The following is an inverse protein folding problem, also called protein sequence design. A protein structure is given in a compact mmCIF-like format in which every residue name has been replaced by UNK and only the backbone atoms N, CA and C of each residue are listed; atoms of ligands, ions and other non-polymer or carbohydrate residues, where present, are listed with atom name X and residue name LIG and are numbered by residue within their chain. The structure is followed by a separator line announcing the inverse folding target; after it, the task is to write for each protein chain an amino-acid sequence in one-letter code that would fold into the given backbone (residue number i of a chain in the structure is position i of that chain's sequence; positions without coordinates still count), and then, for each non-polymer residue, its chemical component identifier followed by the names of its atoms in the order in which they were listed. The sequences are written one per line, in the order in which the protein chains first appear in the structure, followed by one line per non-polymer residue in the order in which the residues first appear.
data_IF_752369542373
#
_entry.id   IF_752369542373
#
_cell.length_a   1.000
_cell.length_b   1.000
_cell.length_c   1.000
_cell.angle_alpha   90.00
_cell.angle_beta   90.00
_cell.angle_gamma   90.00
#
_symmetry.space_group_name_H-M   'P 1'
#
loop_
_entity.id
_entity.type
_entity.pdbx_description
1 polymer ?
#
# COMPACT_ATOMS: atom_id res chain seq x y z
N UNK A 1 -16.82 27.07 24.20
CA UNK A 1 -15.45 26.18 24.85
C UNK A 1 -15.27 25.03 23.27
N UNK A 2 -14.58 25.46 22.36
CA UNK A 2 -14.63 24.48 21.09
C UNK A 2 -13.53 23.68 21.32
N UNK A 3 -13.99 21.95 21.46
CA UNK A 3 -12.83 21.60 21.68
C UNK A 3 -12.62 21.29 19.78
N UNK A 4 -10.73 22.22 19.77
CA UNK A 4 -10.34 21.64 18.56
C UNK A 4 -10.09 20.12 18.58
N UNK A 5 -10.84 19.55 17.67
CA UNK A 5 -10.74 17.75 17.29
C UNK A 5 -9.25 18.09 17.15
N UNK A 6 -8.74 16.86 18.23
CA UNK A 6 -7.13 16.57 17.82
C UNK A 6 -6.96 15.74 16.10
N UNK A 7 -6.62 16.54 15.25
CA UNK A 7 -6.08 15.69 14.09
C UNK A 7 -5.84 14.45 14.36
N UNK A 8 -6.46 13.67 14.13
CA UNK A 8 -5.68 11.92 14.42
C UNK A 8 -4.20 12.15 13.57
N UNK A 9 -3.41 12.03 13.78
CA UNK A 9 -1.93 11.78 13.58
C UNK A 9 -1.75 10.44 12.28
N UNK A 10 -1.35 10.11 11.26
CA UNK A 10 -1.56 9.40 9.88
C UNK A 10 -0.19 9.05 9.26
N UNK A 11 -0.21 8.11 9.76
CA UNK A 11 0.79 7.67 8.77
C UNK A 11 0.31 6.45 7.80
N UNK A 12 0.92 6.93 6.59
CA UNK A 12 0.42 6.30 5.22
C UNK A 12 1.52 4.91 4.30
N UNK A 13 1.48 4.14 4.47
CA UNK A 13 2.24 3.26 3.69
C UNK A 13 2.14 3.11 2.05
N UNK A 14 2.47 4.42 1.29
CA UNK A 14 2.44 4.36 -0.35
C UNK A 14 4.04 4.48 -0.89
N UNK A 15 4.21 3.66 -1.70
CA UNK A 15 4.99 3.26 -2.26
C UNK A 15 4.78 4.51 -3.54
N UNK A 16 6.10 5.55 -4.07
CA UNK A 16 5.94 6.36 -4.71
C UNK A 16 7.68 6.42 -5.66
N UNK A 17 7.42 6.78 -6.86
CA UNK A 17 8.77 6.00 -7.56
C UNK A 17 10.23 7.42 -7.02
N UNK A 18 11.03 6.47 -6.25
CA UNK A 18 12.16 7.37 -6.25
C UNK A 18 11.87 7.46 -4.26
N UNK A 19 10.79 7.29 -3.54
CA UNK A 19 11.23 7.69 -2.69
C UNK A 19 11.05 6.39 -1.93
N UNK A 20 12.50 6.26 -1.04
CA UNK A 20 12.96 5.35 -0.32
C UNK A 20 12.06 4.00 0.82
N UNK A 21 11.30 4.70 1.26
CA UNK A 21 10.91 3.85 2.35
C UNK A 21 9.54 4.08 2.30
N UNK A 22 8.79 4.44 1.08
CA UNK A 22 7.48 4.18 0.69
C UNK A 22 6.38 5.32 2.48
N UNK A 23 7.00 5.83 2.75
CA UNK A 23 6.40 6.43 4.18
C UNK A 23 6.04 8.00 4.54
N UNK A 24 4.91 8.36 4.58
CA UNK A 24 3.96 9.28 4.66
C UNK A 24 3.72 9.56 5.57
N UNK A 25 4.29 10.07 6.99
CA UNK A 25 3.92 10.49 8.12
C UNK A 25 3.00 11.67 7.61
N UNK A 26 2.58 11.97 9.18
CA UNK A 26 2.13 13.82 9.22
C UNK A 26 3.35 14.29 9.92
N UNK A 27 3.50 15.64 9.55
CA UNK A 27 4.54 15.99 10.14
C UNK A 27 4.88 16.35 11.59
N UNK A 28 4.19 16.36 12.49
CA UNK A 28 3.98 16.23 13.88
C UNK A 28 4.76 15.10 14.39
N UNK A 29 5.05 13.67 13.48
CA UNK A 29 5.48 12.55 13.52
C UNK A 29 7.18 12.83 13.55
N UNK A 30 7.81 13.08 12.60
CA UNK A 30 8.83 13.10 12.40
C UNK A 30 9.64 13.81 13.56
N UNK A 31 10.25 13.19 14.33
CA UNK A 31 11.45 13.54 15.50
C UNK A 31 12.53 13.97 15.02
N UNK A 32 13.44 13.80 13.68
CA UNK A 32 14.34 14.36 13.06
C UNK A 32 14.47 15.22 11.32
N UNK A 33 14.08 16.10 11.49
CA UNK A 33 13.88 17.09 9.98
C UNK A 33 15.32 17.17 9.76
N UNK A 34 15.48 16.80 8.46
CA UNK A 34 16.80 16.80 7.77
C UNK A 34 16.78 17.69 6.65
N UNK A 35 17.22 19.13 7.05
CA UNK A 35 17.18 19.97 5.56
C UNK A 35 17.46 19.37 4.48
N UNK A 36 16.37 19.59 3.46
CA UNK A 36 16.62 19.30 1.71
C UNK A 36 16.27 17.53 1.54
N UNK A 37 15.76 17.16 2.63
CA UNK A 37 15.52 15.63 2.34
C UNK A 37 13.92 15.88 2.31
N UNK A 38 13.20 15.16 0.56
CA UNK A 38 11.86 15.22 0.21
C UNK A 38 11.47 14.40 0.81
N UNK A 39 12.08 13.08 1.30
CA UNK A 39 11.36 11.92 2.22
C UNK A 39 11.93 11.79 3.50
N UNK A 40 10.75 10.68 4.39
CA UNK A 40 10.95 10.24 5.68
C UNK A 40 11.46 8.90 5.56
N UNK A 41 12.69 8.87 6.56
CA UNK A 41 12.91 7.43 6.43
C UNK A 41 12.48 7.27 7.90
N UNK A 42 12.71 5.62 8.28
CA UNK A 42 11.85 4.80 9.08
C UNK A 42 12.40 5.50 10.36
N UNK A 43 13.76 5.82 10.93
CA UNK A 43 14.41 6.12 11.95
C UNK A 43 14.28 7.57 12.66
N UNK A 44 13.25 8.40 11.49
CA UNK A 44 13.15 9.75 11.60
C UNK A 44 11.92 10.25 12.27
N UNK A 45 11.19 8.77 12.14
CA UNK A 45 9.53 9.21 13.11
C UNK A 45 9.75 8.01 14.08
N UNK A 46 11.06 7.39 14.77
CA UNK A 46 11.29 6.64 15.71
C UNK A 46 10.52 5.01 15.55
N UNK A 47 10.56 4.45 13.87
CA UNK A 47 10.64 3.43 13.64
C UNK A 47 11.70 2.49 14.55
N UNK A 48 11.65 1.42 14.62
CA UNK A 48 12.58 0.46 15.30
C UNK A 48 13.31 -0.32 14.38
N UNK A 49 14.28 -0.32 14.64
CA UNK A 49 15.20 -0.95 12.97
C UNK A 49 14.85 -2.27 12.64
N UNK A 50 14.55 -3.44 13.21
CA UNK A 50 13.87 -3.99 12.97
C UNK A 50 12.87 -4.35 11.88
N UNK A 51 11.97 -3.55 11.68
CA UNK A 51 10.56 -2.77 10.93
C UNK A 51 11.44 -2.22 9.97
N UNK A 52 11.92 -0.93 10.37
CA UNK A 52 12.67 0.10 9.61
C UNK A 52 13.39 -0.90 8.43
N UNK A 53 14.25 -1.84 9.02
CA UNK A 53 14.91 -2.79 7.49
C UNK A 53 13.64 -3.59 6.75
N UNK A 54 12.48 -4.01 7.54
CA UNK A 54 11.71 -4.54 6.42
C UNK A 54 11.05 -4.03 5.27
N UNK A 55 10.45 -2.12 5.92
CA UNK A 55 10.24 -1.28 5.38
C UNK A 55 10.81 -0.81 3.78
N UNK A 56 12.40 -0.76 3.97
CA UNK A 56 13.16 -0.01 3.03
C UNK A 56 13.15 -1.19 2.34
N UNK A 57 13.23 -2.62 2.67
CA UNK A 57 13.85 -3.75 1.77
C UNK A 57 12.06 -4.11 1.12
N UNK A 58 10.99 -4.19 1.49
CA UNK A 58 9.58 -4.07 0.95
C UNK A 58 9.28 -2.67 0.32
N UNK A 59 9.89 -1.35 -0.09
CA UNK A 59 10.22 -0.51 -1.00
C UNK A 59 11.23 -1.44 -1.90
N UNK A 60 12.51 -1.50 -1.69
CA UNK A 60 13.08 -1.57 -2.42
C UNK A 60 12.52 -2.58 -3.74
N UNK A 61 12.08 -3.80 -2.95
CA UNK A 61 11.49 -3.95 -4.26
C UNK A 61 10.53 -4.00 -5.19
N UNK A 62 9.46 -2.76 -4.69
CA UNK A 62 8.90 -2.24 -5.46
C UNK A 62 9.37 -1.34 -6.19
N UNK A 63 10.70 -0.34 -6.10
CA UNK A 63 11.68 0.56 -6.80
C UNK A 63 12.14 -0.42 -7.58
N UNK A 64 12.67 -1.83 -7.85
CA UNK A 64 13.13 -2.74 -8.59
C UNK A 64 12.04 -3.75 -10.00
N UNK A 65 10.96 -3.59 -9.41
CA UNK A 65 10.12 -4.98 -10.14
C UNK A 65 9.03 -4.21 -10.43
N UNK A 66 8.14 -3.10 -10.54
CA UNK A 66 7.05 -2.32 -10.83
C UNK A 66 7.44 -1.65 -12.05
N UNK A 67 6.88 -2.01 -13.23
CA UNK A 67 6.71 -1.31 -14.14
C UNK A 67 6.18 -0.10 -14.18
N UNK A 68 5.00 -0.77 -14.66
CA UNK A 68 3.51 0.72 -14.53
C UNK A 68 2.09 0.34 -13.76
N UNK A 69 1.69 1.31 -13.58
CA UNK A 69 -0.01 1.24 -13.18
C UNK A 69 -0.59 1.58 -14.57
N UNK A 70 -1.52 0.02 -14.63
CA UNK A 70 -2.43 -0.19 -15.56
C UNK A 70 -3.93 0.42 -14.67
N UNK A 71 -3.80 1.69 -15.54
CA UNK A 71 -5.05 2.14 -15.41
C UNK A 71 -6.39 1.82 -15.97
N UNK A 72 -6.85 0.45 -15.52
CA UNK A 72 -7.78 0.07 -16.41
C UNK A 72 -8.58 -0.72 -15.50
N UNK A 73 -10.31 -0.96 -15.69
CA UNK A 73 -10.76 -1.26 -14.92
C UNK A 73 -10.70 -3.10 -14.31
N UNK A 74 -10.38 -3.61 -15.39
CA UNK A 74 -10.48 -5.22 -15.49
C UNK A 74 -8.78 -5.46 -15.95
N UNK A 75 -8.08 -4.57 -15.82
CA UNK A 75 -6.20 -5.45 -15.92
C UNK A 75 -5.42 -5.25 -14.75
N UNK A 76 -4.55 -5.96 -14.36
CA UNK A 76 -3.74 -5.30 -12.89
C UNK A 76 -2.57 -4.69 -13.65
N UNK A 77 -1.77 -4.16 -12.44
CA UNK A 77 -0.33 -3.16 -12.58
C UNK A 77 0.33 -4.39 -13.63
N UNK A 78 1.68 -3.63 -13.90
CA UNK A 78 2.83 -4.88 -14.41
C UNK A 78 3.91 -4.57 -13.43
N UNK A 79 4.33 -6.40 -13.07
CA UNK A 79 5.30 -6.06 -12.52
C UNK A 79 6.38 -6.77 -13.37
N UNK A 80 7.98 -6.84 -13.12
CA UNK A 80 8.44 -7.19 -13.92
C UNK A 80 8.87 -9.14 -13.42
N UNK A 81 9.48 -10.43 -14.00
CA UNK A 81 9.54 -11.57 -13.46
C UNK A 81 10.44 -11.30 -12.34
N UNK A 82 10.10 -11.85 -11.21
CA UNK A 82 11.46 -12.84 -10.15
C UNK A 82 10.45 -12.53 -8.87
N UNK A 83 9.69 -11.92 -9.17
CA UNK A 83 8.77 -11.43 -7.57
C UNK A 83 7.15 -12.13 -7.72
N UNK A 84 7.25 -12.18 -6.32
CA UNK A 84 5.78 -12.56 -6.05
C UNK A 84 4.43 -11.67 -6.03
N UNK A 85 3.97 -10.99 -6.36
CA UNK A 85 3.15 -9.62 -6.21
C UNK A 85 2.22 -9.45 -4.90
N UNK A 86 1.45 -10.92 -4.67
CA UNK A 86 0.80 -11.41 -3.59
C UNK A 86 1.31 -11.71 -2.47
N UNK A 87 2.51 -11.96 -2.26
CA UNK A 87 3.82 -11.92 -1.13
C UNK A 87 3.57 -10.79 -0.46
N UNK A 88 4.38 -9.76 -2.06
CA UNK A 88 4.56 -8.61 -1.46
C UNK A 88 3.15 -7.65 -0.97
N UNK A 89 2.36 -7.84 -1.35
CA UNK A 89 1.01 -7.02 -0.46
C UNK A 89 1.20 -7.68 0.49
N UNK A 90 0.50 -8.81 0.87
CA UNK A 90 0.32 -9.34 2.08
C UNK A 90 2.07 -9.59 3.22
N UNK A 91 3.19 -8.92 2.62
CA UNK A 91 4.09 -8.42 3.35
C UNK A 91 3.58 -7.03 3.93
N UNK A 92 3.33 -5.96 2.86
CA UNK A 92 2.72 -5.00 3.11
C UNK A 92 1.48 -4.52 4.37
N UNK A 93 0.93 -5.70 4.33
CA UNK A 93 -0.25 -5.64 5.68
C UNK A 93 0.60 -6.20 6.40
N UNK A 94 1.70 -6.96 6.67
CA UNK A 94 2.63 -7.22 7.63
C UNK A 94 3.13 -5.98 8.45
N UNK A 95 3.87 -5.14 7.73
CA UNK A 95 4.44 -3.99 8.06
C UNK A 95 3.06 -3.17 8.35
N UNK A 96 1.89 -2.79 8.37
CA UNK A 96 0.87 -2.42 8.31
C UNK A 96 0.70 -3.03 10.32
N UNK A 97 0.15 -4.06 10.49
CA UNK A 97 0.37 -4.41 11.51
C UNK A 97 0.86 -4.00 12.65
N UNK A 98 2.49 -4.06 12.74
CA UNK A 98 3.29 -3.74 13.07
C UNK A 98 3.56 -2.64 13.21
N UNK A 99 2.78 -1.65 13.04
CA UNK A 99 3.32 -0.05 12.81
C UNK A 99 2.06 0.45 13.58
N UNK A 100 0.56 -0.39 13.17
CA UNK A 100 -0.28 -0.40 14.49
C UNK A 100 0.14 -0.39 15.84
N UNK A 101 0.89 -1.30 16.13
CA UNK A 101 1.64 -1.95 17.19
C UNK A 101 2.04 -0.74 17.95
N UNK A 102 3.14 -0.60 17.15
CA UNK A 102 3.88 0.80 17.27
C UNK A 102 3.44 2.18 17.51
N UNK A 103 3.04 2.22 17.40
CA UNK A 103 1.58 3.67 17.20
C UNK A 103 0.66 3.30 17.13
N UNK A 104 0.13 2.83 18.52
CA UNK A 104 -1.57 2.37 18.62
C UNK A 104 -2.13 4.18 19.09
N UNK A 105 -2.25 5.08 19.24
CA UNK A 105 -2.31 6.41 18.63
C UNK A 105 -2.52 7.20 17.23
N UNK A 106 -2.03 6.43 16.35
CA UNK A 106 -1.85 7.06 14.51
C UNK A 106 -2.72 6.07 14.11
N UNK A 107 -3.51 6.37 13.07
CA UNK A 107 -3.99 6.30 12.00
C UNK A 107 -3.51 5.49 11.01
N UNK A 108 -2.52 4.52 10.53
CA UNK A 108 -2.25 3.82 10.07
C UNK A 108 -2.85 3.66 8.73
N UNK A 109 -2.66 3.58 7.71
CA UNK A 109 -3.54 3.59 6.34
C UNK A 109 -2.78 2.67 5.20
N UNK A 110 -2.92 1.33 4.67
CA UNK A 110 -2.35 1.07 3.50
C UNK A 110 -2.81 1.55 2.47
N UNK A 111 -2.18 1.98 1.68
CA UNK A 111 -2.60 2.57 0.19
C UNK A 111 -1.21 1.69 -0.81
N UNK A 112 -1.42 0.79 -1.23
CA UNK A 112 -0.22 0.13 -2.36
C UNK A 112 -1.39 -0.79 -2.71
N UNK A 113 -2.39 -1.14 -2.67
CA UNK A 113 -2.95 -2.73 -3.36
C UNK A 113 -3.03 -2.03 -4.69
N UNK A 114 -3.78 -0.64 -4.80
CA UNK A 114 -3.51 -0.35 -7.00
C UNK A 114 -2.36 -0.56 -7.30
N UNK A 115 -1.20 -1.14 -6.99
CA UNK A 115 0.37 -1.93 -7.40
C UNK A 115 -0.50 -3.23 -7.66
N UNK A 116 -1.48 -4.06 -7.21
CA UNK A 116 -1.58 -5.66 -7.23
C UNK A 116 -2.78 -5.81 -7.65
N UNK A 117 -3.55 -4.69 -7.48
CA UNK A 117 -5.21 -5.37 -8.03
C UNK A 117 -5.81 -4.11 -8.83
N UNK A 118 -6.23 -4.78 -9.68
CA UNK A 118 -7.24 -3.76 -10.47
C UNK A 118 -7.98 -2.73 -10.05
N UNK A 119 -8.67 -1.93 -10.44
CA UNK A 119 -10.24 -1.15 -9.74
C UNK A 119 -11.16 -2.06 -9.71
N UNK A 120 -11.55 -3.10 -10.22
CA UNK A 120 -12.54 -3.85 -9.78
C UNK A 120 -12.56 -4.76 -8.82
N UNK A 121 -11.58 -5.03 -8.62
CA UNK A 121 -10.99 -6.02 -7.28
C UNK A 121 -10.73 -4.98 -5.91
N UNK A 122 -10.42 -3.50 -6.30
CA UNK A 122 -10.72 -3.35 -4.79
C UNK A 122 -12.05 -2.57 -4.96
N UNK A 123 -12.21 -2.41 -5.96
CA UNK A 123 -13.85 -1.91 -5.42
C UNK A 123 -14.67 -3.01 -4.74
N UNK A 124 -14.82 -4.55 -5.23
CA UNK A 124 -15.21 -5.67 -4.94
C UNK A 124 -14.75 -6.03 -3.40
N UNK A 125 -13.65 -5.56 -3.22
CA UNK A 125 -13.34 -6.12 -1.53
C UNK A 125 -13.74 -4.96 -1.15
N UNK A 126 -14.33 -3.80 -1.33
CA UNK A 126 -14.76 -2.45 -0.46
C UNK A 126 -16.59 -2.72 -0.87
N UNK A 127 -16.69 -4.19 -1.13
CA UNK A 127 -18.45 -4.05 -1.18
C UNK A 127 -19.17 -3.69 -2.31
N UNK A 128 -18.43 -2.63 -3.36
CA UNK A 128 -18.76 -1.84 -4.16
C UNK A 128 -18.83 -2.93 -5.44
N UNK A 129 -19.99 -2.76 -6.30
CA UNK A 129 -20.24 -3.16 -7.66
C UNK A 129 -18.88 -2.56 -8.97
N UNK A 130 -18.47 -3.90 -9.44
CA UNK A 130 -17.65 -3.09 -10.84
C UNK A 130 -18.11 -2.11 -11.73
N UNK A 131 -17.23 -0.94 -12.17
CA UNK A 131 -17.63 -0.99 -13.14
C UNK A 131 -17.07 -1.37 -14.57
N UNK A 132 -17.61 -0.70 -15.02
CA UNK A 132 -17.54 -1.20 -16.90
C UNK A 132 -18.11 0.31 -17.66
N UNK A 133 -17.10 0.28 -19.17
CA UNK A 133 -17.19 1.21 -20.02
C UNK A 133 -18.62 0.93 -20.74
N UNK A 134 -18.94 1.71 -20.67
CA UNK A 134 -20.51 1.54 -21.88
C UNK A 134 -20.17 1.34 -23.18
N UNK A 135 -20.58 0.12 -23.60
CA UNK A 135 -20.66 -0.75 -24.57
C UNK A 135 -19.01 -2.05 -24.45
N UNK A 136 -18.90 -2.16 -23.35
CA UNK A 136 -18.06 -3.04 -23.12
C UNK A 136 -18.83 -4.28 -22.73
N UNK A 137 -18.72 -5.47 -23.47
CA UNK A 137 -19.12 -6.57 -22.78
C UNK A 137 -18.44 -7.03 -21.35
N UNK A 138 -19.09 -7.74 -20.56
CA UNK A 138 -17.86 -8.32 -18.97
C UNK A 138 -17.40 -9.33 -18.98
N UNK A 139 -16.39 -9.00 -20.37
CA UNK A 139 -15.13 -9.71 -20.16
C UNK A 139 -13.82 -9.51 -19.50
N UNK A 140 -13.41 -10.26 -18.72
CA UNK A 140 -12.75 -10.68 -17.78
C UNK A 140 -12.24 -9.71 -16.59
N UNK A 141 -13.46 -10.15 -15.36
CA UNK A 141 -13.97 -9.70 -13.93
C UNK A 141 -12.75 -10.94 -13.26
N UNK A 142 -11.50 -10.62 -12.71
CA UNK A 142 -11.22 -11.25 -11.88
C UNK A 142 -11.35 -11.27 -10.43
N UNK A 143 -12.51 -11.33 -9.90
CA UNK A 143 -12.59 -11.51 -8.71
C UNK A 143 -11.82 -11.70 -7.51
N UNK A 144 -11.58 -10.89 -6.48
CA UNK A 144 -10.78 -10.57 -5.61
C UNK A 144 -10.85 -12.07 -4.76
N UNK A 145 -11.96 -12.70 -4.87
CA UNK A 145 -12.35 -13.65 -4.05
C UNK A 145 -12.17 -15.50 -4.58
N UNK A 146 -11.45 -15.27 -5.73
CA UNK A 146 -10.78 -16.05 -6.81
C UNK A 146 -9.49 -16.27 -6.51
N UNK A 147 -9.08 -15.13 -5.87
CA UNK A 147 -7.47 -14.88 -6.05
C UNK A 147 -7.27 -15.28 -4.37
N UNK A 148 -7.81 -14.46 -3.57
CA UNK A 148 -7.70 -15.25 -1.78
C UNK A 148 -7.92 -16.35 -1.44
N UNK A 149 -9.17 -17.05 -2.19
CA UNK A 149 -9.43 -18.19 -1.94
C UNK A 149 -9.11 -19.07 -3.42
N UNK A 150 -8.59 -19.53 -3.36
CA UNK A 150 -8.16 -20.54 -5.13
C UNK A 150 -9.36 -21.77 -4.79
N UNK A 151 -10.43 -21.55 -5.56
CA UNK A 151 -11.15 -22.96 -5.41
C UNK A 151 -10.64 -24.12 -5.64
N UNK A 152 -10.25 -24.77 -4.79
CA UNK A 152 -9.70 -26.41 -4.76
C UNK A 152 -9.80 -26.97 -6.61
N UNK A 153 -9.14 -28.22 -6.48
CA UNK A 153 -9.60 -28.61 -7.55
C UNK A 153 -10.48 -29.72 -7.71
N UNK A 154 -11.59 -29.30 -9.09
CA UNK A 154 -12.89 -29.96 -8.80
C UNK A 154 -12.48 -31.23 -9.50
#
# INVERSE_FOLDING_TARGET
MEIQGTERLVIRLYPDYGHPSSLWPSKELVRISRPRQPYVLPSQIGIDDALGKKILAWTDRFQKFFVEEVDGFASRPCWLPGINVFDWYDEGYEIIEELRAQFPDVQVKPQFAQYVFSANERRESMGLLPISLPNEPKAGYISITDVLHPKGPK
#
